data_IF_814263116220
#
_entry.id   IF_814263116220
#
_cell.length_a   1.000
_cell.length_b   1.000
_cell.length_c   1.000
_cell.angle_alpha   90.00
_cell.angle_beta   90.00
_cell.angle_gamma   90.00
#
_symmetry.space_group_name_H-M   'P 1'
#
loop_
_entity.id
_entity.type
_entity.pdbx_description
1 polymer ?
#
# COMPACT_ATOMS: atom_id res chain seq x y z
N UNK A 1 -112.72 -35.69 19.28
CA UNK A 1 -111.55 -35.32 18.84
C UNK A 1 -111.51 -33.42 18.99
N UNK A 2 -110.64 -32.94 19.94
CA UNK A 2 -109.65 -31.84 19.74
C UNK A 2 -109.18 -31.28 21.03
N UNK A 3 -107.83 -31.44 20.70
CA UNK A 3 -107.68 -31.09 22.01
C UNK A 3 -106.92 -30.01 22.72
N UNK A 4 -106.02 -29.86 23.72
CA UNK A 4 -105.04 -28.72 24.38
C UNK A 4 -105.27 -27.50 25.25
N UNK A 5 -104.89 -27.44 25.51
CA UNK A 5 -103.34 -26.96 26.69
C UNK A 5 -103.12 -27.21 28.05
N UNK A 6 -102.20 -27.76 28.61
CA UNK A 6 -101.12 -27.81 29.63
C UNK A 6 -100.86 -25.88 30.12
N UNK A 7 -100.86 -25.89 31.30
CA UNK A 7 -100.36 -24.40 32.15
C UNK A 7 -99.04 -24.46 31.44
N UNK A 8 -98.66 -23.14 31.80
CA UNK A 8 -97.18 -22.84 31.25
C UNK A 8 -96.56 -22.38 32.75
N UNK A 9 -95.48 -23.24 33.24
CA UNK A 9 -94.77 -22.81 34.13
C UNK A 9 -93.82 -21.61 34.37
N UNK A 10 -94.04 -20.92 35.81
CA UNK A 10 -92.97 -19.93 36.09
C UNK A 10 -91.51 -20.02 35.74
N UNK A 11 -91.53 -19.25 35.21
CA UNK A 11 -90.04 -18.75 34.70
C UNK A 11 -88.83 -18.45 35.92
N UNK A 12 -87.97 -18.96 35.98
CA UNK A 12 -86.77 -18.61 36.99
C UNK A 12 -85.84 -17.66 36.19
N UNK A 13 -85.90 -17.64 35.18
CA UNK A 13 -84.59 -16.90 34.48
C UNK A 13 -84.13 -15.60 34.87
N UNK A 14 -84.31 -14.43 35.63
CA UNK A 14 -83.58 -13.72 35.40
C UNK A 14 -82.43 -13.40 36.57
N UNK A 15 -82.34 -14.86 37.43
CA UNK A 15 -81.56 -14.63 38.66
C UNK A 15 -80.56 -15.52 38.08
N UNK A 16 -80.33 -16.42 37.12
CA UNK A 16 -78.99 -17.22 36.72
C UNK A 16 -78.25 -16.53 36.14
N UNK A 17 -78.81 -15.32 35.19
CA UNK A 17 -78.53 -14.36 34.17
C UNK A 17 -77.10 -13.33 35.07
N UNK A 18 -77.99 -12.80 35.88
CA UNK A 18 -77.05 -11.90 36.97
C UNK A 18 -75.75 -12.52 38.05
N UNK A 19 -76.06 -13.99 37.71
CA UNK A 19 -75.30 -14.81 38.83
C UNK A 19 -73.72 -14.82 38.05
N UNK A 20 -74.26 -14.66 36.69
CA UNK A 20 -73.07 -15.12 35.73
C UNK A 20 -72.26 -14.34 34.90
N UNK A 21 -72.70 -12.94 35.11
CA UNK A 21 -72.13 -12.07 34.64
C UNK A 21 -71.48 -10.88 36.11
N UNK A 22 -71.65 -11.29 37.53
CA UNK A 22 -71.12 -10.60 38.33
C UNK A 22 -69.59 -12.25 38.60
N UNK A 23 -69.56 -13.64 38.10
CA UNK A 23 -68.69 -14.06 38.39
C UNK A 23 -67.70 -13.70 37.46
N UNK A 24 -68.47 -13.27 36.38
CA UNK A 24 -67.57 -12.47 34.83
C UNK A 24 -66.37 -11.08 35.52
N UNK A 25 -67.40 -10.55 35.97
CA UNK A 25 -66.96 -9.49 36.34
C UNK A 25 -65.85 -9.64 37.15
N UNK A 26 -65.30 -10.11 38.36
CA UNK A 26 -65.01 -10.69 39.49
C UNK A 26 -63.66 -11.24 38.88
N UNK A 27 -63.68 -12.26 37.74
CA UNK A 27 -62.57 -12.48 37.15
C UNK A 27 -61.93 -12.23 36.44
N UNK A 28 -62.59 -11.41 35.73
CA UNK A 28 -61.64 -9.78 34.80
C UNK A 28 -61.26 -8.83 36.03
N UNK A 29 -61.53 -8.57 37.22
CA UNK A 29 -60.91 -7.89 37.91
C UNK A 29 -59.98 -8.54 38.92
N UNK A 30 -59.77 -9.96 38.92
CA UNK A 30 -58.77 -11.01 39.36
C UNK A 30 -57.54 -11.10 38.04
N UNK A 31 -58.14 -10.80 37.08
CA UNK A 31 -57.05 -10.89 35.62
C UNK A 31 -56.29 -10.10 35.84
N UNK A 32 -56.83 -8.69 36.12
CA UNK A 32 -56.22 -7.37 36.36
C UNK A 32 -55.46 -7.23 37.36
N UNK A 33 -55.82 -7.51 38.82
CA UNK A 33 -54.81 -7.55 39.88
C UNK A 33 -53.67 -8.89 39.53
N UNK A 34 -53.90 -9.85 38.80
CA UNK A 34 -52.25 -10.46 38.20
C UNK A 34 -51.42 -9.33 37.89
N UNK A 35 -51.66 -8.91 36.81
CA UNK A 35 -50.90 -7.95 36.25
C UNK A 35 -50.49 -7.03 36.70
N UNK A 36 -51.46 -6.09 37.83
CA UNK A 36 -51.11 -5.30 38.49
C UNK A 36 -49.58 -5.93 39.61
N UNK A 37 -49.81 -6.83 39.50
CA UNK A 37 -49.17 -7.40 40.89
C UNK A 37 -47.83 -7.91 40.31
N UNK A 38 -47.99 -8.68 38.93
CA UNK A 38 -46.40 -8.73 38.46
C UNK A 38 -45.43 -7.12 37.96
N UNK A 39 -46.58 -6.07 37.85
CA UNK A 39 -45.77 -4.34 37.81
C UNK A 39 -45.45 -4.01 39.54
N UNK A 40 -45.54 -4.77 40.43
CA UNK A 40 -45.52 -4.37 41.63
C UNK A 40 -46.61 -3.49 42.27
N UNK A 41 -47.39 -3.19 42.05
CA UNK A 41 -49.13 -2.42 41.97
C UNK A 41 -49.68 -3.17 42.86
N UNK A 42 -50.53 -2.62 43.57
CA UNK A 42 -51.53 -3.52 44.81
C UNK A 42 -52.73 -3.64 44.47
N UNK A 43 -53.18 -5.01 44.21
CA UNK A 43 -54.55 -5.46 43.82
C UNK A 43 -55.71 -4.58 44.17
N UNK A 44 -56.90 -4.49 43.26
CA UNK A 44 -58.05 -3.99 43.57
C UNK A 44 -58.94 -4.54 44.33
N UNK A 45 -59.31 -4.66 45.37
CA UNK A 45 -60.55 -5.46 46.20
C UNK A 45 -62.09 -4.60 46.07
N UNK A 46 -62.65 -5.35 45.98
CA UNK A 46 -64.00 -5.33 45.91
C UNK A 46 -64.94 -5.05 47.46
N UNK A 47 -65.16 -3.58 47.23
CA UNK A 47 -65.87 -3.67 48.46
C UNK A 47 -67.78 -3.48 49.24
N UNK A 48 -67.99 -4.24 49.66
CA UNK A 48 -69.09 -4.75 50.02
C UNK A 48 -70.26 -3.62 50.74
N UNK A 49 -70.99 -3.25 50.36
CA UNK A 49 -72.82 -2.14 50.32
C UNK A 49 -72.75 -1.55 51.26
N UNK A 50 -72.38 -1.63 52.20
CA UNK A 50 -72.37 -1.30 53.47
C UNK A 50 -72.10 0.36 54.02
N UNK A 51 -71.31 0.98 53.35
CA UNK A 51 -70.86 2.28 53.60
C UNK A 51 -70.81 2.83 52.02
N UNK A 52 -72.18 3.74 51.27
CA UNK A 52 -71.96 4.07 50.12
C UNK A 52 -71.88 5.84 49.74
N UNK A 53 -71.85 6.44 51.19
CA UNK A 53 -71.72 8.14 51.14
C UNK A 53 -70.65 8.25 50.86
N UNK A 54 -69.09 7.74 51.05
CA UNK A 54 -67.70 8.22 50.09
C UNK A 54 -67.38 7.69 48.97
N UNK A 55 -68.04 6.56 48.34
CA UNK A 55 -67.76 6.03 46.99
C UNK A 55 -68.43 6.50 45.81
N UNK A 56 -67.37 6.20 44.65
CA UNK A 56 -68.11 6.76 43.70
C UNK A 56 -69.01 5.06 43.06
N UNK A 57 -70.18 5.32 42.50
CA UNK A 57 -70.63 4.05 42.00
C UNK A 57 -70.37 4.21 40.39
N UNK A 58 -69.74 3.62 39.95
CA UNK A 58 -70.19 3.56 38.41
C UNK A 58 -71.43 2.26 38.11
N UNK A 59 -71.92 2.86 36.64
CA UNK A 59 -72.51 2.23 35.78
C UNK A 59 -72.09 0.69 35.21
N UNK A 60 -73.05 -0.64 35.00
CA UNK A 60 -72.15 -1.22 35.05
C UNK A 60 -71.18 -1.37 33.10
N UNK A 61 -71.85 -0.37 32.45
CA UNK A 61 -70.87 0.23 31.33
C UNK A 61 -69.65 1.11 31.45
N UNK A 62 -69.91 1.79 32.36
CA UNK A 62 -68.54 2.74 32.85
C UNK A 62 -67.73 1.58 33.47
N UNK A 63 -68.09 0.68 34.47
CA UNK A 63 -67.53 -0.41 34.87
C UNK A 63 -66.41 -1.17 34.32
N UNK A 64 -67.44 -1.63 32.97
CA UNK A 64 -66.70 -2.44 32.21
C UNK A 64 -65.43 -2.05 31.59
N UNK A 65 -65.89 -0.64 31.05
CA UNK A 65 -64.62 0.45 30.26
C UNK A 65 -63.70 0.48 31.10
N UNK A 66 -64.09 0.99 32.39
CA UNK A 66 -62.68 1.00 33.55
C UNK A 66 -61.90 -0.05 33.19
N UNK A 67 -62.66 -1.07 33.27
CA UNK A 67 -61.70 -2.47 33.84
C UNK A 67 -60.95 -3.09 32.25
N UNK A 68 -61.57 -2.44 30.88
CA UNK A 68 -60.57 -2.75 30.04
C UNK A 68 -59.58 -1.87 29.52
N UNK A 69 -59.94 -0.32 30.05
CA UNK A 69 -58.81 0.87 29.83
C UNK A 69 -57.65 0.29 30.60
N UNK A 70 -58.02 -0.02 31.79
CA UNK A 70 -56.67 -0.27 33.06
C UNK A 70 -56.23 -1.25 32.58
N UNK A 71 -56.84 -2.57 31.78
CA UNK A 71 -55.79 -4.07 31.11
C UNK A 71 -55.11 -3.36 30.38
N UNK A 72 -56.13 -2.68 29.67
CA UNK A 72 -54.81 -2.02 28.13
C UNK A 72 -53.61 -1.35 28.85
N UNK A 73 -53.88 -0.45 29.52
CA UNK A 73 -53.03 0.40 29.98
C UNK A 73 -51.81 -0.48 30.61
N UNK A 74 -52.02 -1.42 31.74
CA UNK A 74 -51.18 -2.14 32.12
C UNK A 74 -50.34 -3.13 31.17
N UNK A 75 -50.33 -3.76 29.82
CA UNK A 75 -50.35 -4.50 29.19
C UNK A 75 -49.14 -3.77 28.04
N UNK A 76 -49.82 -2.48 27.63
CA UNK A 76 -49.10 -1.37 26.83
C UNK A 76 -48.24 -0.88 27.58
N UNK A 77 -48.30 -0.56 29.00
CA UNK A 77 -46.79 -0.18 29.28
C UNK A 77 -45.71 -1.38 30.04
N UNK A 78 -46.15 -2.57 29.74
CA UNK A 78 -45.22 -3.73 29.86
C UNK A 78 -44.36 -3.90 28.45
N UNK A 79 -45.70 -3.71 27.32
CA UNK A 79 -44.82 -3.79 26.22
C UNK A 79 -43.95 -2.66 25.83
N UNK A 80 -44.43 -1.26 26.50
CA UNK A 80 -43.34 0.02 26.53
C UNK A 80 -41.98 -0.37 26.81
N UNK A 81 -42.23 -1.04 28.46
CA UNK A 81 -40.98 -1.16 29.25
C UNK A 81 -40.08 -2.04 28.53
N UNK A 82 -40.25 -3.08 28.17
CA UNK A 82 -39.75 -3.95 27.18
C UNK A 82 -39.04 -3.85 26.09
N UNK A 83 -39.45 -2.96 24.91
CA UNK A 83 -39.18 -2.24 23.89
C UNK A 83 -38.06 -1.35 24.52
N UNK A 84 -38.05 -0.30 25.53
CA UNK A 84 -37.21 0.65 25.93
C UNK A 84 -36.16 -0.22 26.85
N UNK A 85 -35.86 -1.50 27.08
CA UNK A 85 -35.02 -2.78 27.89
C UNK A 85 -34.00 -3.06 26.28
N UNK A 86 -34.90 -3.64 25.31
CA UNK A 86 -34.34 -3.81 24.13
C UNK A 86 -33.79 -2.96 22.96
N UNK A 87 -34.17 -1.26 23.43
CA UNK A 87 -33.28 -0.42 22.93
C UNK A 87 -32.01 -0.05 23.53
N UNK A 88 -32.30 -0.12 25.14
CA UNK A 88 -31.36 0.17 25.71
C UNK A 88 -30.22 -0.94 25.23
N UNK A 89 -30.10 -2.10 25.13
CA UNK A 89 -29.17 -2.72 25.10
C UNK A 89 -28.79 -3.11 23.78
N UNK A 90 -29.45 -2.71 22.66
CA UNK A 90 -28.82 -2.21 21.10
C UNK A 90 -28.07 -1.48 21.28
N UNK A 91 -28.86 -0.48 21.90
CA UNK A 91 -27.94 1.23 21.73
C UNK A 91 -26.52 0.64 22.60
N UNK A 92 -26.27 -0.02 23.71
CA UNK A 92 -25.11 -0.48 24.08
C UNK A 92 -24.16 -1.22 23.32
N UNK A 93 -24.86 -1.89 22.32
CA UNK A 93 -24.04 -3.37 21.25
C UNK A 93 -23.57 -2.10 20.55
N UNK A 94 -24.09 -0.94 19.92
CA UNK A 94 -24.34 -0.31 19.16
C UNK A 94 -22.69 0.31 19.49
N UNK A 95 -22.75 0.93 20.28
CA UNK A 95 -21.47 1.36 21.06
C UNK A 95 -20.56 0.65 21.02
N UNK A 96 -20.48 -0.25 21.72
CA UNK A 96 -19.21 -1.30 21.65
C UNK A 96 -18.95 -1.61 20.12
N UNK A 97 -19.34 -1.62 19.31
CA UNK A 97 -18.99 -1.94 17.78
C UNK A 97 -18.21 -0.86 16.99
N UNK A 98 -18.98 0.62 17.36
CA UNK A 98 -18.44 1.89 17.27
C UNK A 98 -17.24 2.04 17.87
N UNK A 99 -16.61 1.36 18.77
CA UNK A 99 -15.52 1.94 19.92
C UNK A 99 -14.90 1.06 18.64
N UNK A 100 -14.77 -0.80 18.65
CA UNK A 100 -14.24 -1.86 18.11
C UNK A 100 -13.72 -0.82 16.53
N UNK A 101 -14.77 -0.38 16.09
CA UNK A 101 -14.67 0.13 14.44
C UNK A 101 -13.65 1.19 14.18
N UNK A 102 -14.17 2.25 15.79
CA UNK A 102 -13.23 3.21 15.39
C UNK A 102 -11.07 2.65 15.77
N UNK A 103 -11.26 1.68 16.83
CA UNK A 103 -9.92 0.97 17.01
C UNK A 103 -9.17 0.75 15.24
N UNK A 104 -9.98 -0.04 14.82
CA UNK A 104 -9.63 -0.72 13.49
C UNK A 104 -9.61 0.24 12.55
N UNK A 105 -10.08 1.30 12.48
CA UNK A 105 -10.01 2.17 12.06
C UNK A 105 -8.54 3.50 12.10
N UNK A 106 -8.19 3.80 13.25
CA UNK A 106 -7.01 3.97 13.72
C UNK A 106 -5.88 3.57 13.29
N UNK A 107 -6.12 1.96 13.91
CA UNK A 107 -5.10 1.01 13.44
C UNK A 107 -4.68 0.61 11.81
N UNK A 108 -5.61 0.73 10.95
CA UNK A 108 -5.12 1.21 9.61
C UNK A 108 -5.11 2.43 9.13
N UNK A 109 -5.17 3.47 9.58
CA UNK A 109 -4.83 4.55 8.81
C UNK A 109 -3.25 4.97 9.32
N UNK A 110 -2.87 4.50 10.94
CA UNK A 110 -1.46 4.04 11.48
C UNK A 110 -0.77 3.26 10.23
N UNK A 111 -1.19 1.94 9.65
CA UNK A 111 -0.34 0.88 9.03
C UNK A 111 -0.33 1.72 7.91
N UNK A 112 -1.42 2.55 7.23
CA UNK A 112 -1.24 3.48 5.73
C UNK A 112 -0.29 4.62 5.88
N UNK A 113 -0.07 5.44 6.91
CA UNK A 113 0.93 6.24 7.23
C UNK A 113 1.93 5.61 7.05
N UNK A 114 2.42 4.53 7.74
CA UNK A 114 3.60 4.04 7.84
C UNK A 114 4.42 3.33 6.27
N UNK A 115 3.28 3.31 5.89
CA UNK A 115 3.66 2.13 4.77
C UNK A 115 4.02 3.47 3.33
N UNK A 116 3.15 4.39 3.81
CA UNK A 116 3.29 5.95 2.64
C UNK A 116 4.80 6.21 3.37
N UNK A 117 5.25 5.89 4.67
CA UNK A 117 7.03 6.53 5.20
C UNK A 117 7.89 5.81 4.14
N UNK A 118 7.44 4.46 4.51
CA UNK A 118 8.59 3.36 3.55
C UNK A 118 8.35 3.38 2.03
N UNK A 119 7.76 3.78 1.62
CA UNK A 119 7.42 4.17 -0.26
C UNK A 119 7.99 5.56 -0.45
N UNK A 120 7.82 6.43 0.67
CA UNK A 120 8.98 7.53 0.31
C UNK A 120 10.50 7.23 0.09
N UNK A 121 10.48 6.31 1.42
CA UNK A 121 12.14 6.52 1.36
C UNK A 121 12.45 5.95 0.34
N UNK A 122 11.84 4.55 -0.11
CA UNK A 122 12.33 3.74 -1.18
C UNK A 122 12.21 4.47 -2.54
N UNK A 123 11.50 5.59 -2.74
CA UNK A 123 11.24 6.36 -3.88
C UNK A 123 12.64 7.33 -3.74
N UNK A 124 12.62 7.86 -2.47
CA UNK A 124 14.28 8.84 -2.38
C UNK A 124 15.69 7.78 -3.14
N UNK A 125 15.67 6.43 -2.45
CA UNK A 125 16.50 5.32 -3.02
C UNK A 125 16.77 4.80 -3.96
N UNK A 126 15.72 5.25 -4.54
CA UNK A 126 15.81 4.78 -6.44
C UNK A 126 16.16 5.91 -6.93
N UNK A 127 15.85 7.32 -6.40
CA UNK A 127 16.36 8.41 -7.48
C UNK A 127 17.69 8.56 -7.03
N UNK A 128 18.53 8.47 -5.72
CA UNK A 128 20.03 8.31 -5.77
C UNK A 128 20.69 7.33 -6.30
N UNK A 129 20.17 6.17 -6.67
CA UNK A 129 20.60 5.11 -7.81
C UNK A 129 20.61 5.24 -8.65
N UNK A 130 19.64 5.94 -9.53
CA UNK A 130 19.65 6.30 -11.17
C UNK A 130 20.42 7.31 -11.15
N UNK A 131 20.91 8.86 -10.15
CA UNK A 131 21.59 9.91 -10.02
C UNK A 131 22.97 8.86 -10.47
N UNK A 132 23.15 8.25 -9.30
CA UNK A 132 24.58 7.83 -9.11
C UNK A 132 24.82 6.70 -10.75
N UNK A 133 24.21 5.94 -10.74
CA UNK A 133 23.85 5.53 -12.48
C UNK A 133 24.21 6.07 -13.04
N UNK A 134 23.87 7.30 -13.80
CA UNK A 134 23.79 8.21 -14.53
C UNK A 134 25.33 8.78 -14.42
N UNK A 135 25.43 9.51 -13.33
CA UNK A 135 26.73 10.07 -13.29
C UNK A 135 28.15 9.11 -13.47
N UNK A 136 28.36 8.06 -13.42
CA UNK A 136 29.12 6.89 -13.66
C UNK A 136 29.08 6.80 -15.28
N UNK A 137 27.75 6.74 -15.57
CA UNK A 137 27.71 6.43 -17.09
C UNK A 137 28.40 7.80 -17.79
N UNK A 138 28.23 8.90 -17.27
CA UNK A 138 28.44 10.02 -17.61
C UNK A 138 30.35 10.09 -17.43
N UNK A 139 30.46 9.51 -16.38
CA UNK A 139 32.10 9.92 -15.81
C UNK A 139 33.09 8.96 -17.56
N UNK A 140 32.54 7.80 -17.16
CA UNK A 140 32.99 6.88 -18.53
C UNK A 140 32.89 7.44 -19.54
N UNK A 141 31.98 7.97 -19.94
CA UNK A 141 31.59 8.42 -21.12
C UNK A 141 32.68 9.75 -21.84
N UNK A 142 33.13 10.17 -20.90
CA UNK A 142 34.02 11.58 -20.71
C UNK A 142 35.77 10.91 -21.10
N UNK A 143 35.97 9.47 -19.73
CA UNK A 143 37.08 9.17 -20.07
C UNK A 143 37.35 8.06 -21.90
N UNK A 144 36.20 7.34 -21.76
CA UNK A 144 36.44 6.89 -23.58
C UNK A 144 36.67 7.88 -24.79
N UNK A 145 35.99 9.26 -24.47
CA UNK A 145 36.41 10.78 -24.93
C UNK A 145 37.52 10.82 -25.37
N UNK A 146 38.34 11.19 -24.00
CA UNK A 146 39.51 11.40 -23.70
C UNK A 146 40.16 10.53 -24.60
N UNK A 147 40.26 9.05 -24.13
CA UNK A 147 41.18 8.24 -24.76
C UNK A 147 41.15 7.87 -26.12
N UNK A 148 39.95 8.20 -26.68
CA UNK A 148 39.91 8.36 -27.97
C UNK A 148 40.49 9.56 -28.69
N UNK A 149 40.56 10.74 -27.88
CA UNK A 149 41.75 11.63 -28.60
C UNK A 149 42.84 11.25 -28.83
N UNK A 150 43.49 10.79 -27.15
CA UNK A 150 45.13 9.70 -27.27
C UNK A 150 45.38 9.05 -27.94
N UNK A 151 44.75 8.79 -28.46
CA UNK A 151 44.90 7.44 -29.21
C UNK A 151 44.65 7.91 -30.96
N UNK A 152 44.01 8.94 -31.10
CA UNK A 152 44.32 9.79 -32.64
C UNK A 152 45.49 10.16 -32.70
N UNK A 153 45.73 10.93 -31.37
CA UNK A 153 47.07 11.90 -31.35
C UNK A 153 48.54 11.28 -31.50
N UNK A 154 48.27 9.62 -30.95
CA UNK A 154 49.23 8.80 -30.57
C UNK A 154 49.29 8.05 -32.16
N UNK A 155 48.70 7.78 -33.05
CA UNK A 155 48.32 7.47 -34.79
C UNK A 155 49.11 8.21 -35.39
N UNK A 156 48.64 9.65 -35.20
CA UNK A 156 49.45 10.65 -36.31
C UNK A 156 50.90 10.34 -35.57
N UNK A 157 51.26 10.43 -34.54
CA UNK A 157 53.10 10.49 -34.00
C UNK A 157 53.55 9.29 -34.86
N UNK A 158 53.01 8.08 -34.71
CA UNK A 158 53.26 6.88 -35.22
C UNK A 158 53.52 6.84 -36.67
N UNK A 159 52.43 7.77 -37.44
CA UNK A 159 52.94 7.63 -38.60
C UNK A 159 53.85 8.81 -39.20
N UNK A 160 53.77 10.35 -38.49
CA UNK A 160 55.16 10.97 -38.36
C UNK A 160 56.51 10.19 -38.16
N UNK A 161 56.54 8.98 -37.14
CA UNK A 161 58.01 8.46 -37.03
C UNK A 161 58.54 7.69 -38.29
N UNK A 162 56.89 6.66 -38.69
CA UNK A 162 57.26 5.98 -39.53
C UNK A 162 57.63 6.61 -40.94
N UNK A 163 56.97 7.32 -41.37
CA UNK A 163 57.91 8.34 -42.75
C UNK A 163 59.29 8.96 -42.41
N UNK A 164 59.78 9.55 -40.74
CA UNK A 164 61.00 10.27 -40.98
C UNK A 164 61.73 8.81 -41.14
N UNK A 165 61.37 7.48 -40.51
CA UNK A 165 62.60 6.23 -40.29
C UNK A 165 62.39 6.10 -41.93
N UNK A 166 61.98 6.40 -42.83
CA UNK A 166 61.80 5.57 -44.22
C UNK A 166 62.97 7.16 -44.96
N UNK A 167 63.20 8.47 -44.80
CA UNK A 167 63.55 8.99 -45.33
C UNK A 167 65.28 9.07 -45.10
N UNK A 168 65.08 8.97 -43.57
CA UNK A 168 66.66 8.08 -42.89
C UNK A 168 67.19 7.24 -43.54
N UNK A 169 66.45 6.03 -43.67
CA UNK A 169 67.01 4.87 -44.57
C UNK A 169 67.25 5.27 -46.32
N UNK A 170 66.63 5.66 -47.01
CA UNK A 170 67.10 6.63 -48.09
C UNK A 170 68.05 7.49 -48.39
N UNK A 171 68.41 8.03 -46.99
CA UNK A 171 69.38 9.19 -46.59
C UNK A 171 70.81 8.37 -46.43
N UNK A 172 70.57 7.12 -45.84
CA UNK A 172 71.80 6.04 -45.14
C UNK A 172 71.83 5.42 -46.82
N UNK A 173 71.11 5.15 -47.39
CA UNK A 173 71.52 4.13 -48.65
C UNK A 173 71.92 5.19 -49.68
N UNK A 174 71.69 6.47 -49.62
CA UNK A 174 72.49 7.44 -50.72
C UNK A 174 74.43 7.53 -50.22
N UNK A 175 73.96 7.85 -48.91
CA UNK A 175 75.51 7.98 -48.42
C UNK A 175 76.46 6.77 -48.43
N UNK A 176 75.51 5.39 -48.13
CA UNK A 176 76.78 3.79 -48.67
C UNK A 176 77.10 3.76 -49.93
N UNK A 177 76.28 4.34 -50.41
CA UNK A 177 76.28 4.49 -52.57
C UNK A 177 77.53 5.39 -52.31
N UNK A 178 77.63 6.71 -52.09
CA UNK A 178 78.40 8.06 -52.16
C UNK A 178 80.01 7.26 -51.46
N UNK A 179 79.78 6.86 -50.03
CA UNK A 179 80.95 6.18 -49.90
C UNK A 179 82.11 4.68 -50.67
N UNK A 180 80.91 4.15 -50.93
CA UNK A 180 81.50 3.20 -52.01
C UNK A 180 82.36 3.60 -53.18
N UNK A 181 81.18 4.89 -53.75
CA UNK A 181 82.21 5.25 -55.09
C UNK A 181 83.29 6.01 -54.60
N UNK A 182 83.59 6.83 -53.75
CA UNK A 182 84.57 7.80 -53.20
C UNK A 182 85.92 6.76 -52.85
N UNK A 183 85.41 5.46 -52.59
CA UNK A 183 86.26 4.48 -51.83
C UNK A 183 87.23 3.87 -53.38
N UNK A 184 85.98 3.57 -54.29
CA UNK A 184 86.48 2.93 -55.48
C UNK A 184 87.25 4.37 -56.57
N UNK A 185 86.94 5.37 -56.36
CA UNK A 185 88.00 6.54 -56.69
C UNK A 185 89.00 6.55 -56.21
N UNK A 186 89.24 6.51 -54.90
CA UNK A 186 90.62 6.22 -53.89
C UNK A 186 91.31 5.11 -54.33
N UNK A 187 90.95 3.88 -54.55
CA UNK A 187 91.72 2.75 -54.79
C UNK A 187 92.60 3.43 -56.51
N UNK A 188 91.31 3.30 -57.51
CA UNK A 188 91.60 4.13 -58.87
C UNK A 188 92.67 4.85 -58.75
N UNK A 189 92.96 5.75 -58.17
CA UNK A 189 94.00 6.99 -57.84
C UNK A 189 95.32 6.77 -57.09
N UNK A 190 95.43 5.78 -56.18
CA UNK A 190 96.37 5.29 -55.21
C UNK A 190 97.39 3.75 -56.67
N UNK A 191 96.30 2.81 -57.60
CA UNK A 191 96.59 2.33 -58.43
C UNK A 191 97.64 3.24 -59.45
N UNK A 192 96.71 4.21 -59.81
CA UNK A 192 97.44 5.37 -60.63
C UNK A 192 98.82 5.69 -60.55
N UNK A 193 98.87 6.24 -59.15
CA UNK A 193 100.28 6.83 -58.23
C UNK A 193 101.14 5.67 -58.29
N UNK A 194 100.82 4.72 -57.96
CA UNK A 194 101.63 3.63 -57.88
C UNK A 194 102.00 2.99 -59.28
N UNK A 195 101.56 2.90 -60.08
CA UNK A 195 101.96 2.79 -61.26
C UNK A 195 102.75 3.88 -62.01
N UNK A 196 102.99 5.32 -61.74
CA UNK A 196 103.35 6.44 -62.30
C UNK A 196 104.58 6.36 -61.21
N UNK A 197 104.53 6.15 -59.56
CA UNK A 197 106.08 5.76 -59.43
C UNK A 197 107.18 4.65 -59.73
N UNK A 198 106.37 3.56 -60.12
CA UNK A 198 106.84 2.11 -60.23
C UNK A 198 107.97 2.70 -61.88
N UNK A 199 107.25 3.97 -62.86
CA UNK A 199 108.01 3.97 -63.99
C UNK A 199 109.09 5.07 -63.60
N UNK A 200 108.75 6.14 -62.36
CA UNK A 200 109.61 6.87 -62.65
C UNK A 200 111.38 6.41 -61.45
N UNK A 201 110.96 4.94 -61.00
CA UNK A 201 111.92 4.54 -60.39
C UNK A 201 112.76 3.83 -61.42
N UNK A 202 112.07 3.29 -62.71
CA UNK A 202 112.87 2.61 -63.78
C UNK A 202 113.73 3.41 -64.13
N UNK A 203 113.59 4.58 -64.23
CA UNK A 203 114.62 5.77 -64.72
C UNK A 203 115.73 6.52 -63.65
N UNK A 204 115.80 6.08 -62.88
CA UNK A 204 116.61 6.75 -61.86
C UNK A 204 117.93 5.53 -62.48
N UNK A 205 118.86 6.67 -62.50
CA UNK A 205 120.45 5.58 -62.94
C UNK A 205 120.66 5.19 -61.43
N UNK A 206 120.63 3.28 -61.31
CA UNK A 206 121.15 2.66 -60.49
C UNK A 206 122.84 3.17 -59.67
N UNK A 207 122.75 3.72 -59.02
CA UNK A 207 124.32 4.04 -58.41
C UNK A 207 124.74 2.59 -57.53
N UNK A 208 125.88 2.40 -57.16
CA UNK A 208 126.35 0.99 -56.93
C UNK A 208 126.31 0.12 -55.34
N UNK A 209 125.34 0.79 -54.43
CA UNK A 209 124.71 1.36 -53.10
C UNK A 209 123.55 0.23 -52.96
N UNK A 210 122.75 -0.52 -53.62
CA UNK A 210 121.58 -1.47 -53.23
C UNK A 210 121.91 -2.62 -54.08
N UNK A 211 123.01 -3.39 -53.86
CA UNK A 211 123.46 -4.78 -53.57
C UNK A 211 124.00 -5.44 -52.40
N UNK A 212 123.30 -5.29 -51.30
CA UNK A 212 123.65 -6.32 -49.90
C UNK A 212 122.15 -6.74 -49.56
#
# INVERSE_FOLDING_TARGET
MFPVAPKPQDSNQPSDRLMTEKQQEEAEWESINVLLMMHGLKPLSLVKRTDLKDLIIFDKQSSQRMRQNLKLLVEETSRQQNMIKELIETNQQLRNELQLEHSRATNQEQRANDLEQIMESVKSKIGELEDESLNRACQQQNKIKDLQKEQKTLQVKCQHYKKKRMEQQETIASLQMEVYRLRKEEEDRIVTQNRVFAYLCKRVPHTILDRQ
#
